data_IF_895455158400
#
_entry.id   IF_895455158400
#
_cell.length_a   1.000
_cell.length_b   1.000
_cell.length_c   1.000
_cell.angle_alpha   90.00
_cell.angle_beta   90.00
_cell.angle_gamma   90.00
#
_symmetry.space_group_name_H-M   'P 1'
#
loop_
_entity.id
_entity.type
_entity.pdbx_description
1 polymer ?
#
# COMPACT_ATOMS: atom_id res chain seq x y z
N UNK A 1 -8.49 46.15 -7.39
CA UNK A 1 -9.13 44.65 -7.34
C UNK A 1 -8.04 43.53 -8.28
N UNK A 2 -7.31 43.13 -7.87
CA UNK A 2 -6.12 42.05 -8.32
C UNK A 2 -6.38 40.90 -6.74
N UNK A 3 -7.13 40.03 -6.78
CA UNK A 3 -6.61 38.61 -6.16
C UNK A 3 -6.12 37.60 -6.11
N UNK A 4 -4.35 38.09 -5.95
CA UNK A 4 -3.62 36.35 -6.53
C UNK A 4 -3.74 35.89 -5.26
N UNK A 5 -4.71 34.43 -5.32
CA UNK A 5 -4.55 33.53 -4.47
C UNK A 5 -3.88 32.47 -5.40
N UNK A 6 -2.62 32.22 -4.41
CA UNK A 6 -1.55 31.35 -4.21
C UNK A 6 -1.80 30.45 -4.39
N UNK A 7 -1.56 29.33 -5.59
CA UNK A 7 -1.94 27.98 -5.64
C UNK A 7 -0.80 27.23 -4.40
N UNK A 8 -1.65 26.83 -3.89
CA UNK A 8 -0.89 26.14 -2.88
C UNK A 8 -0.88 24.37 -2.98
N UNK A 9 0.42 24.66 -3.97
CA UNK A 9 0.83 22.83 -3.90
C UNK A 9 0.76 22.07 -2.73
N UNK A 10 -0.09 21.83 -2.17
CA UNK A 10 -0.61 20.50 -1.26
C UNK A 10 0.60 19.22 -2.11
N UNK A 11 1.80 18.89 -2.11
CA UNK A 11 2.50 17.78 -2.19
C UNK A 11 2.64 17.25 -0.83
N UNK A 12 2.00 16.37 -0.76
CA UNK A 12 2.48 15.46 0.47
C UNK A 12 4.00 15.02 0.12
N UNK A 13 5.19 15.49 0.60
CA UNK A 13 6.37 15.21 1.26
C UNK A 13 6.75 14.10 1.20
N UNK A 14 7.30 13.54 0.04
CA UNK A 14 7.64 12.52 -0.02
C UNK A 14 8.75 11.83 0.99
N UNK A 15 8.73 12.14 2.13
CA UNK A 15 9.48 11.55 3.05
C UNK A 15 8.32 10.87 4.21
N UNK A 16 8.12 9.82 4.18
CA UNK A 16 7.71 8.50 4.67
C UNK A 16 9.05 8.22 5.62
N UNK A 17 9.16 8.94 6.24
CA UNK A 17 9.74 8.12 7.94
C UNK A 17 9.33 7.00 8.34
N UNK A 18 9.80 5.81 8.19
CA UNK A 18 9.73 4.51 8.73
C UNK A 18 9.24 5.14 10.19
N UNK A 19 8.50 6.06 10.69
CA UNK A 19 8.07 6.02 11.94
C UNK A 19 7.53 4.68 12.27
N UNK A 20 7.87 4.29 13.94
CA UNK A 20 7.44 3.35 14.19
C UNK A 20 6.12 3.89 14.80
N UNK A 21 5.18 3.36 14.18
CA UNK A 21 3.97 3.88 15.00
C UNK A 21 3.58 3.11 16.40
N UNK A 22 2.98 3.82 17.33
CA UNK A 22 2.39 3.22 18.05
C UNK A 22 1.14 1.96 18.01
N UNK A 23 1.18 0.99 18.15
CA UNK A 23 0.09 -0.03 18.59
C UNK A 23 -0.96 0.37 18.58
N UNK A 24 -1.57 1.13 19.49
CA UNK A 24 -2.72 1.64 19.53
C UNK A 24 -3.25 2.62 18.30
N UNK A 25 -2.17 2.77 17.39
CA UNK A 25 -2.77 3.91 16.52
C UNK A 25 -2.48 3.05 15.10
N UNK A 26 -2.11 1.63 15.22
CA UNK A 26 -2.36 0.73 13.89
C UNK A 26 -3.70 0.13 14.08
N UNK A 27 -3.95 -0.02 15.56
CA UNK A 27 -5.62 -1.05 15.83
C UNK A 27 -6.37 0.12 15.64
N UNK A 28 -6.35 1.24 15.99
CA UNK A 28 -7.08 1.98 15.65
C UNK A 28 -7.62 2.22 13.79
N UNK A 29 -6.07 2.24 12.95
CA UNK A 29 -5.98 2.05 11.60
C UNK A 29 -7.01 0.71 11.36
N UNK A 30 -6.61 -0.61 11.60
CA UNK A 30 -7.43 -1.60 11.39
C UNK A 30 -8.65 -1.62 11.63
N UNK A 31 -9.67 -0.71 12.47
CA UNK A 31 -10.49 -1.01 13.08
C UNK A 31 -11.17 0.35 12.17
N UNK A 32 -10.34 0.68 11.29
CA UNK A 32 -11.05 2.07 10.46
C UNK A 32 -11.65 1.53 9.36
N UNK A 33 -11.05 0.43 8.86
CA UNK A 33 -11.54 -0.40 7.63
C UNK A 33 -12.71 -1.28 8.08
N UNK A 34 -13.34 -1.33 6.78
CA UNK A 34 -14.68 -2.28 7.02
C UNK A 34 -13.75 -4.21 6.84
N UNK A 35 -13.96 -4.92 7.66
CA UNK A 35 -13.52 -6.11 7.09
C UNK A 35 -13.32 -6.74 6.43
N UNK A 36 -14.07 -6.64 5.09
CA UNK A 36 -13.93 -7.15 3.65
C UNK A 36 -12.98 -6.73 3.29
N UNK A 37 -12.56 -5.03 3.71
CA UNK A 37 -11.37 -4.63 3.00
C UNK A 37 -10.16 -4.96 3.64
N UNK A 38 -9.97 -5.62 5.15
CA UNK A 38 -8.83 -6.20 5.74
C UNK A 38 -8.39 -6.92 5.22
N UNK A 39 -9.22 -7.91 5.02
CA UNK A 39 -9.71 -9.56 4.06
C UNK A 39 -8.76 -9.23 2.72
N UNK A 40 -9.38 -8.45 1.91
CA UNK A 40 -9.09 -8.47 0.41
C UNK A 40 -7.63 -7.65 0.71
N UNK A 41 -7.12 -7.28 1.89
CA UNK A 41 -5.49 -6.81 2.04
C UNK A 41 -4.81 -8.02 2.18
N UNK A 42 -4.87 -8.57 3.02
CA UNK A 42 -4.63 -10.22 3.19
C UNK A 42 -4.20 -10.78 2.43
N UNK A 43 -5.59 -10.55 1.51
CA UNK A 43 -5.26 -12.10 0.26
C UNK A 43 -4.41 -11.05 -0.87
N UNK A 44 -4.46 -9.74 -1.06
CA UNK A 44 -3.20 -9.50 -2.05
C UNK A 44 -1.79 -9.82 -1.72
N UNK A 45 -1.51 -9.49 -0.52
CA UNK A 45 -0.59 -9.13 -0.01
C UNK A 45 0.30 -11.14 0.00
N UNK A 46 -1.07 -12.15 0.38
CA UNK A 46 -0.37 -13.73 0.52
C UNK A 46 0.00 -13.84 -1.01
N UNK A 47 -1.06 -13.69 -2.15
CA UNK A 47 -0.65 -13.94 -3.64
C UNK A 47 0.59 -12.90 -3.75
N UNK A 48 0.66 -12.05 -3.86
CA UNK A 48 2.27 -11.61 -3.89
C UNK A 48 3.24 -12.01 -2.95
N UNK A 49 2.99 -12.46 -2.12
CA UNK A 49 3.95 -12.88 -1.10
C UNK A 49 4.47 -14.40 -2.21
N UNK A 50 3.52 -15.27 -2.41
CA UNK A 50 3.66 -16.25 -2.99
C UNK A 50 4.32 -16.35 -4.47
N UNK A 51 4.05 -14.94 -5.11
CA UNK A 51 4.49 -15.10 -6.28
C UNK A 51 5.93 -14.10 -6.29
N UNK A 52 5.98 -13.43 -5.03
CA UNK A 52 7.46 -13.26 -4.89
C UNK A 52 8.41 -14.24 -4.65
N UNK A 53 7.72 -15.30 -4.17
CA UNK A 53 9.15 -16.84 -4.54
C UNK A 53 9.92 -16.39 -3.01
N UNK A 54 10.11 -15.85 -2.29
CA UNK A 54 11.39 -15.05 -1.41
C UNK A 54 12.08 -13.73 -1.87
N UNK A 55 12.05 -13.41 -3.18
CA UNK A 55 12.39 -12.42 -3.70
C UNK A 55 12.10 -11.06 -3.00
N UNK A 56 13.10 -10.09 -2.47
CA UNK A 56 12.74 -8.37 -1.86
C UNK A 56 11.95 -7.84 -2.73
N UNK A 57 10.77 -7.24 -2.12
CA UNK A 57 10.18 -5.97 -2.76
C UNK A 57 10.62 -5.48 -3.90
N UNK A 58 10.59 -4.94 -5.11
CA UNK A 58 11.07 -3.91 -5.68
C UNK A 58 9.80 -3.69 -6.53
N UNK A 59 10.16 -2.34 -7.43
CA UNK A 59 8.83 -1.75 -8.10
C UNK A 59 8.70 -2.77 -9.74
N UNK A 60 10.13 -3.64 -9.96
CA UNK A 60 10.17 -3.54 -11.29
C UNK A 60 9.22 -5.54 -10.99
N UNK A 61 9.35 -5.67 -9.67
CA UNK A 61 8.86 -6.82 -9.52
C UNK A 61 7.40 -6.84 -9.27
N UNK A 62 6.98 -5.57 -8.50
CA UNK A 62 5.39 -5.23 -8.92
C UNK A 62 4.84 -4.87 -10.26
N UNK A 63 5.53 -4.43 -10.89
CA UNK A 63 5.11 -4.28 -12.54
C UNK A 63 5.19 -5.96 -13.20
N UNK A 64 6.31 -6.47 -13.38
CA UNK A 64 5.89 -7.90 -14.08
C UNK A 64 4.63 -8.18 -13.34
N UNK A 65 4.24 -8.56 -11.72
CA UNK A 65 2.91 -8.78 -11.45
C UNK A 65 1.53 -8.44 -11.83
N UNK A 66 1.74 -7.18 -12.21
CA UNK A 66 1.11 -6.28 -12.47
C UNK A 66 0.35 -7.12 -14.25
N UNK A 67 1.48 -7.21 -14.66
CA UNK A 67 1.46 -7.45 -16.28
C UNK A 67 0.96 -9.11 -15.93
N UNK A 68 1.38 -9.76 -15.17
CA UNK A 68 1.05 -11.18 -15.16
C UNK A 68 -0.40 -11.29 -15.09
N UNK A 69 -0.88 -10.53 -13.59
CA UNK A 69 -1.96 -10.29 -13.35
C UNK A 69 -3.53 -9.58 -14.69
N UNK A 70 -2.67 -9.04 -15.45
CA UNK A 70 -3.41 -8.40 -16.74
C UNK A 70 -3.30 -10.21 -17.71
N UNK A 71 -2.02 -10.67 -17.94
CA UNK A 71 -2.02 -11.87 -19.20
C UNK A 71 -2.68 -13.15 -18.76
N UNK A 72 -3.48 -13.09 -17.52
CA UNK A 72 -4.54 -13.71 -16.78
C UNK A 72 -5.57 -13.42 -16.19
N UNK A 73 -6.04 -12.40 -17.33
CA UNK A 73 -7.47 -11.65 -17.35
C UNK A 73 -8.53 -11.21 -15.92
N UNK A 74 -7.22 -10.70 -15.60
CA UNK A 74 -8.24 -10.36 -14.06
C UNK A 74 -8.40 -8.77 -14.59
N UNK A 75 -9.84 -8.25 -13.83
CA UNK A 75 -10.53 -7.44 -13.82
C UNK A 75 -9.38 -6.07 -13.56
N UNK A 76 -9.59 -5.00 -14.22
CA UNK A 76 -9.07 -3.85 -14.21
C UNK A 76 -9.18 -3.29 -12.85
N UNK A 77 -10.12 -3.31 -11.90
CA UNK A 77 -10.41 -2.91 -10.86
C UNK A 77 -9.36 -3.55 -9.70
N UNK A 78 -9.43 -5.30 -9.71
CA UNK A 78 -8.48 -6.06 -8.84
C UNK A 78 -7.27 -5.72 -9.27
N UNK A 79 -6.47 -5.34 -10.42
CA UNK A 79 -5.32 -4.90 -10.58
C UNK A 79 -4.84 -3.92 -10.28
N UNK A 80 -5.44 -2.38 -10.03
CA UNK A 80 -5.62 -1.61 -9.22
C UNK A 80 -5.46 -1.64 -7.90
N UNK A 81 -6.67 -2.66 -7.36
CA UNK A 81 -6.69 -2.54 -5.98
C UNK A 81 -5.65 -3.80 -5.36
N UNK A 82 -4.79 -4.41 -6.59
CA UNK A 82 -3.90 -5.26 -5.66
C UNK A 82 -2.50 -4.50 -5.79
N UNK A 83 -2.46 -3.35 -7.17
CA UNK A 83 -1.25 -2.55 -6.90
C UNK A 83 -1.12 -1.91 -5.69
N UNK A 84 -2.44 -1.23 -5.62
CA UNK A 84 -2.36 0.26 -4.06
C UNK A 84 -2.02 -0.95 -2.51
N UNK A 85 -2.43 -2.17 -2.85
CA UNK A 85 -2.10 -2.67 -1.39
C UNK A 85 -0.87 -3.21 -1.31
N UNK A 86 -0.78 -3.73 -2.35
CA UNK A 86 1.07 -4.30 -2.22
C UNK A 86 2.23 -3.24 -1.90
N UNK A 87 1.83 -1.42 -2.58
CA UNK A 87 2.64 -0.80 -2.21
C UNK A 87 2.56 -0.01 -1.09
N UNK A 88 1.57 -0.27 -0.13
CA UNK A 88 0.95 0.32 0.96
C UNK A 88 1.53 -0.77 1.97
N UNK A 89 1.80 -1.94 1.73
CA UNK A 89 2.67 -3.48 2.18
C UNK A 89 4.13 -2.74 2.10
N UNK A 90 4.88 -2.44 1.32
CA UNK A 90 6.09 -2.00 1.22
C UNK A 90 5.99 -0.80 1.92
N UNK A 91 5.66 0.03 1.95
CA UNK A 91 5.81 1.56 2.72
C UNK A 91 5.22 1.37 4.35
N UNK A 92 4.38 -0.04 4.64
CA UNK A 92 4.22 -0.12 6.13
C UNK A 92 5.39 0.08 7.22
N UNK A 93 5.42 1.10 8.15
CA UNK A 93 6.31 1.09 8.90
C UNK A 93 6.33 -0.35 9.93
N UNK A 94 8.02 -0.76 10.25
CA UNK A 94 8.06 -2.31 11.30
C UNK A 94 7.49 -1.93 12.65
N UNK A 95 6.60 -2.70 12.70
CA UNK A 95 6.02 -2.46 14.55
C UNK A 95 7.59 -3.14 15.61
N UNK A 96 7.01 -1.39 16.63
CA UNK A 96 7.97 -1.45 17.36
C UNK A 96 7.42 -2.38 18.58
N UNK A 97 8.73 -3.41 18.60
CA UNK A 97 8.13 -4.73 19.84
C UNK A 97 8.71 -3.83 20.81
N UNK A 98 7.35 -2.59 22.18
CA UNK A 98 7.63 -2.53 23.34
C UNK A 98 8.69 -3.94 24.20
N UNK A 99 10.17 -4.16 24.56
CA UNK A 99 10.88 -4.54 25.08
C UNK A 99 10.60 -4.26 26.48
#
# INVERSE_FOLDING_TARGET
MKEEIQETAIAPSRKATAELIPKPTVELIEKSFAENTLRNRRLALKHFGEWLNGQSYSDGLLAQYITHLFGIGKAPGTISNCRGRCEMAAQTPKRREAS
#
